data_IF_230400713563
#
_entry.id   IF_230400713563
#
_cell.length_a   1.000
_cell.length_b   1.000
_cell.length_c   1.000
_cell.angle_alpha   90.00
_cell.angle_beta   90.00
_cell.angle_gamma   90.00
#
_symmetry.space_group_name_H-M   'P 1'
#
loop_
_entity.id
_entity.type
_entity.pdbx_description
1 polymer ?
#
# COMPACT_ATOMS: atom_id res chain seq x y z
N UNK A 1 73.04 -31.42 39.38
CA UNK A 1 71.58 -30.52 40.64
C UNK A 1 71.22 -30.02 38.67
N UNK A 2 72.39 -28.97 37.97
CA UNK A 2 71.46 -28.39 36.65
C UNK A 2 70.77 -28.93 35.91
N UNK A 3 70.75 -30.44 35.71
CA UNK A 3 69.67 -31.06 34.66
C UNK A 3 68.60 -30.91 34.72
N UNK A 4 67.92 -30.85 36.16
CA UNK A 4 67.13 -30.98 36.63
C UNK A 4 66.20 -29.74 36.34
N UNK A 5 66.85 -28.20 36.53
CA UNK A 5 65.77 -27.48 36.23
C UNK A 5 65.08 -27.17 34.83
N UNK A 6 66.12 -27.12 33.71
CA UNK A 6 65.99 -27.09 32.37
C UNK A 6 64.71 -28.37 31.63
N UNK A 7 65.15 -29.41 32.40
CA UNK A 7 63.95 -30.22 32.03
C UNK A 7 62.29 -29.88 32.58
N UNK A 8 62.39 -29.25 33.56
CA UNK A 8 60.85 -28.76 34.26
C UNK A 8 60.47 -27.73 33.74
N UNK A 9 61.08 -26.85 33.29
CA UNK A 9 61.23 -25.29 32.36
C UNK A 9 60.16 -25.42 30.62
N UNK A 10 61.05 -27.03 30.26
CA UNK A 10 60.56 -27.77 28.99
C UNK A 10 59.11 -28.07 29.00
N UNK A 11 59.08 -29.04 30.36
CA UNK A 11 57.81 -29.82 30.83
C UNK A 11 56.64 -28.39 30.49
N UNK A 12 56.74 -27.43 31.77
CA UNK A 12 55.57 -26.22 31.68
C UNK A 12 55.47 -25.76 30.68
N UNK A 13 56.33 -25.38 30.14
CA UNK A 13 55.68 -24.71 28.65
C UNK A 13 55.21 -25.68 27.44
N UNK A 14 55.54 -26.89 27.41
CA UNK A 14 54.84 -28.02 26.77
C UNK A 14 53.44 -28.15 27.36
N UNK A 15 53.00 -28.09 28.43
CA UNK A 15 51.72 -28.28 29.28
C UNK A 15 50.67 -26.99 28.89
N UNK A 16 51.60 -26.07 29.14
CA UNK A 16 50.66 -24.48 29.03
C UNK A 16 50.05 -24.43 27.57
N UNK A 17 50.93 -25.26 26.77
CA UNK A 17 50.79 -24.61 25.24
C UNK A 17 49.28 -25.82 25.24
N UNK A 18 49.49 -27.19 25.58
CA UNK A 18 48.47 -28.54 25.12
C UNK A 18 47.09 -27.89 25.85
N UNK A 19 47.15 -27.28 26.93
CA UNK A 19 45.84 -26.84 27.96
C UNK A 19 45.24 -25.70 26.90
N UNK A 20 45.94 -24.36 26.16
CA UNK A 20 45.60 -23.41 25.58
C UNK A 20 44.96 -23.78 24.16
N UNK A 21 45.54 -24.95 23.53
CA UNK A 21 45.03 -25.58 22.19
C UNK A 21 43.69 -26.17 22.31
N UNK A 22 43.56 -27.03 23.42
CA UNK A 22 42.57 -27.76 23.66
C UNK A 22 40.72 -26.17 23.78
N UNK A 23 41.73 -25.53 24.99
CA UNK A 23 40.21 -24.27 25.24
C UNK A 23 40.46 -23.65 23.60
N UNK A 24 41.23 -23.21 22.99
CA UNK A 24 40.81 -22.73 21.94
C UNK A 24 39.98 -23.63 21.01
N UNK A 25 40.59 -25.40 20.85
CA UNK A 25 39.10 -25.94 20.19
C UNK A 25 37.71 -25.95 20.77
N UNK A 26 37.72 -26.40 22.02
CA UNK A 26 36.57 -25.88 22.63
C UNK A 26 35.50 -24.87 22.16
N UNK A 27 36.33 -23.56 21.84
CA UNK A 27 36.18 -22.14 21.57
C UNK A 27 35.29 -22.54 20.57
N UNK A 28 36.14 -23.00 19.51
CA UNK A 28 36.26 -22.96 18.24
C UNK A 28 34.52 -23.97 17.79
N UNK A 29 34.13 -24.98 18.49
CA UNK A 29 33.65 -26.22 18.58
C UNK A 29 32.18 -24.89 18.61
N UNK A 30 32.65 -24.29 19.93
CA UNK A 30 31.31 -23.47 20.37
C UNK A 30 30.33 -22.76 19.54
N UNK A 31 31.82 -21.58 18.80
CA UNK A 31 31.15 -20.56 17.86
C UNK A 31 31.01 -21.16 16.35
N UNK A 32 31.19 -22.42 16.41
CA UNK A 32 30.88 -23.34 14.71
C UNK A 32 29.21 -23.79 15.60
N UNK A 33 28.92 -24.22 16.34
CA UNK A 33 27.50 -25.16 16.83
C UNK A 33 26.42 -23.52 16.89
N UNK A 34 27.06 -22.59 17.24
CA UNK A 34 26.43 -21.34 17.78
C UNK A 34 25.97 -20.95 16.33
N UNK A 35 27.16 -20.78 15.01
CA UNK A 35 26.84 -20.34 13.90
C UNK A 35 25.37 -21.34 13.19
N UNK A 36 25.87 -22.97 13.56
CA UNK A 36 24.99 -23.80 12.43
C UNK A 36 23.23 -23.46 13.05
N UNK A 37 23.36 -22.91 14.73
CA UNK A 37 22.07 -23.18 14.97
C UNK A 37 21.22 -21.86 14.03
N UNK A 38 22.25 -20.91 14.20
CA UNK A 38 22.00 -19.39 13.13
C UNK A 38 21.41 -19.90 11.93
N UNK A 39 22.18 -21.12 11.19
CA UNK A 39 22.20 -20.83 9.51
C UNK A 39 20.63 -21.91 9.97
N UNK A 40 20.62 -22.91 10.66
CA UNK A 40 19.22 -23.29 10.91
C UNK A 40 18.25 -23.12 10.74
N UNK A 41 18.27 -21.72 11.52
CA UNK A 41 16.86 -20.57 11.78
C UNK A 41 16.77 -19.92 10.48
N UNK A 42 17.73 -19.26 9.77
CA UNK A 42 17.83 -18.61 9.11
C UNK A 42 17.12 -19.58 7.46
N UNK A 43 17.57 -20.86 7.93
CA UNK A 43 17.15 -21.63 6.65
C UNK A 43 15.64 -22.00 6.65
N UNK A 44 15.57 -22.19 7.92
CA UNK A 44 14.32 -22.73 8.58
C UNK A 44 13.11 -21.74 8.22
N UNK A 45 12.63 -20.68 8.64
CA UNK A 45 12.23 -19.17 8.68
C UNK A 45 12.11 -18.73 7.07
N UNK A 46 13.21 -18.86 6.27
CA UNK A 46 13.72 -18.05 5.06
C UNK A 46 13.95 -16.54 5.16
N UNK A 47 13.92 -16.47 6.69
CA UNK A 47 14.66 -15.01 7.21
C UNK A 47 16.03 -14.34 7.41
N UNK A 48 17.10 -13.28 7.09
CA UNK A 48 17.78 -13.44 7.31
C UNK A 48 18.34 -13.25 8.69
N UNK A 49 16.78 -12.02 9.18
CA UNK A 49 16.99 -11.67 10.92
C UNK A 49 16.41 -12.80 11.60
N UNK A 50 16.17 -14.11 11.03
CA UNK A 50 16.07 -14.93 12.04
C UNK A 50 17.13 -15.51 13.10
N UNK A 51 17.17 -15.10 14.46
CA UNK A 51 17.96 -15.19 15.72
C UNK A 51 18.50 -13.74 16.45
N UNK A 52 17.73 -12.77 15.99
CA UNK A 52 18.18 -11.48 16.67
C UNK A 52 19.00 -10.69 15.98
N UNK A 53 20.03 -10.77 15.09
CA UNK A 53 20.96 -10.83 14.28
C UNK A 53 20.61 -10.16 13.60
N UNK A 54 20.96 -9.05 12.97
CA UNK A 54 20.17 -7.74 12.10
C UNK A 54 19.31 -7.36 12.01
N UNK A 55 18.88 -6.85 13.46
CA UNK A 55 17.24 -5.86 14.00
C UNK A 55 17.79 -4.64 12.88
N UNK A 56 18.76 -3.96 12.00
CA UNK A 56 18.58 -3.11 11.55
C UNK A 56 17.98 -3.23 9.94
N UNK A 57 18.33 -4.58 9.18
CA UNK A 57 17.20 -5.47 8.05
C UNK A 57 15.83 -5.71 8.81
N UNK A 58 15.85 -6.22 9.78
CA UNK A 58 14.56 -6.28 10.11
C UNK A 58 13.39 -5.08 10.08
N UNK A 59 14.06 -3.64 10.61
CA UNK A 59 13.31 -1.96 10.79
C UNK A 59 13.27 -1.96 9.37
N UNK A 60 13.87 -2.06 8.57
CA UNK A 60 14.16 -1.46 7.45
C UNK A 60 12.69 -2.53 6.67
N UNK A 61 12.77 -3.37 6.84
CA UNK A 61 11.65 -4.46 5.62
C UNK A 61 10.20 -4.24 6.47
N UNK A 62 10.69 -3.77 8.03
CA UNK A 62 9.26 -3.66 8.46
C UNK A 62 8.41 -1.95 7.94
N UNK A 63 9.57 -1.35 7.85
CA UNK A 63 9.45 0.54 7.64
C UNK A 63 8.44 0.35 6.02
N UNK A 64 9.14 -0.66 5.19
CA UNK A 64 9.42 -0.53 4.04
C UNK A 64 7.37 -1.86 3.47
N UNK A 65 7.33 -2.60 4.38
CA UNK A 65 5.92 -3.31 4.66
C UNK A 65 4.78 -1.88 4.75
N UNK A 66 4.82 -1.24 6.04
CA UNK A 66 4.43 -0.68 6.50
C UNK A 66 4.37 0.56 5.11
N UNK A 67 5.02 1.20 4.59
CA UNK A 67 4.78 1.89 3.60
C UNK A 67 3.75 1.30 2.27
N UNK A 68 4.33 0.20 2.35
CA UNK A 68 3.31 -0.54 1.08
C UNK A 68 1.84 -0.80 1.81
N UNK A 69 1.90 -1.23 2.89
CA UNK A 69 0.19 -1.33 3.67
C UNK A 69 -0.12 -0.04 2.81
N UNK A 70 0.36 1.39 3.51
CA UNK A 70 -0.12 2.87 3.75
C UNK A 70 -0.58 3.15 2.02
N UNK A 71 0.43 2.60 1.13
CA UNK A 71 0.26 2.60 -0.24
C UNK A 71 -0.84 2.41 -0.38
N UNK A 72 -0.91 0.68 -0.22
CA UNK A 72 -2.32 0.35 -0.73
C UNK A 72 -3.70 0.89 -0.17
N UNK A 73 -3.62 1.10 1.00
CA UNK A 73 -4.79 1.92 1.61
C UNK A 73 -4.86 3.23 0.86
N UNK A 74 -3.72 4.29 0.56
CA UNK A 74 -4.01 5.49 -0.40
C UNK A 74 -5.13 4.67 -2.09
N UNK A 75 -4.32 3.56 -2.34
CA UNK A 75 -4.82 3.12 -3.69
C UNK A 75 -6.74 2.78 -3.57
N UNK A 76 -7.17 2.21 -2.36
CA UNK A 76 -8.80 2.10 -2.40
C UNK A 76 -9.02 3.59 -2.27
N UNK A 77 -8.75 4.37 -0.93
CA UNK A 77 -9.31 5.45 -1.30
C UNK A 77 -9.27 6.04 -1.83
N UNK A 78 -8.72 6.07 -3.48
CA UNK A 78 -8.63 7.02 -4.63
C UNK A 78 -9.49 6.38 -4.79
N UNK A 79 -10.13 4.80 -5.30
CA UNK A 79 -10.80 4.04 -5.54
C UNK A 79 -12.02 4.40 -5.28
N UNK A 80 -12.30 4.32 -3.87
CA UNK A 80 -13.81 4.92 -3.51
C UNK A 80 -14.43 6.42 -3.59
N UNK A 81 -13.10 7.62 -3.86
CA UNK A 81 -13.37 8.58 -4.64
C UNK A 81 -13.70 8.30 -6.43
N UNK A 82 -13.20 7.52 -7.17
CA UNK A 82 -13.60 7.70 -7.82
C UNK A 82 -15.18 7.07 -8.18
N UNK A 83 -15.49 5.89 -7.18
CA UNK A 83 -16.99 5.57 -6.82
C UNK A 83 -18.03 6.31 -6.62
N UNK A 84 -17.05 7.42 -6.30
CA UNK A 84 -18.20 8.76 -5.90
C UNK A 84 -18.34 9.90 -6.94
N UNK A 85 -17.28 9.67 -7.27
CA UNK A 85 -17.19 10.50 -8.49
C UNK A 85 -18.25 10.18 -10.02
N UNK A 86 -18.02 8.64 -10.25
CA UNK A 86 -19.12 8.13 -11.25
C UNK A 86 -20.52 7.95 -10.49
N UNK A 87 -20.84 7.88 -9.34
CA UNK A 87 -22.64 8.32 -9.20
C UNK A 87 -22.66 9.76 -9.47
N UNK A 88 -21.39 10.74 -9.02
CA UNK A 88 -22.13 12.25 -9.93
C UNK A 88 -22.22 12.48 -11.37
N UNK A 89 -21.51 11.72 -11.82
CA UNK A 89 -20.89 11.78 -13.57
C UNK A 89 -22.87 11.08 -14.18
N UNK A 90 -23.31 10.18 -13.83
CA UNK A 90 -24.29 9.23 -13.70
C UNK A 90 -25.29 10.20 -13.49
N UNK A 91 -25.56 11.26 -12.46
CA UNK A 91 -26.46 11.76 -12.10
C UNK A 91 -26.72 12.90 -13.34
N UNK A 92 -25.62 13.49 -13.30
CA UNK A 92 -25.24 14.46 -14.49
C UNK A 92 -25.71 14.34 -15.68
N UNK A 93 -25.24 13.40 -16.12
CA UNK A 93 -25.77 12.68 -17.80
C UNK A 93 -27.69 12.40 -17.58
N UNK A 94 -28.02 12.33 -16.40
CA UNK A 94 -29.38 12.32 -16.85
C UNK A 94 -29.90 13.65 -16.66
N UNK A 95 -29.57 14.80 -15.53
CA UNK A 95 -30.12 15.67 -16.13
C UNK A 95 -29.48 16.31 -17.00
N UNK A 96 -28.53 16.21 -17.91
CA UNK A 96 -28.35 16.43 -19.52
C UNK A 96 -29.69 16.21 -20.20
N UNK A 97 -29.84 14.94 -20.07
CA UNK A 97 -31.07 14.44 -21.14
C UNK A 97 -32.38 15.12 -20.59
N UNK A 98 -32.54 15.48 -19.39
CA UNK A 98 -33.66 16.11 -18.92
C UNK A 98 -33.76 17.60 -19.58
N UNK A 99 -32.27 18.46 -19.12
CA UNK A 99 -32.71 19.68 -20.15
C UNK A 99 -32.29 20.04 -21.05
N UNK A 100 -31.79 18.84 -22.22
CA UNK A 100 -32.01 19.00 -23.82
C UNK A 100 -34.18 18.49 -23.76
N UNK A 101 -34.65 18.22 -23.05
CA UNK A 101 -35.99 17.86 -23.22
C UNK A 101 -36.65 19.57 -22.57
N UNK A 102 -36.45 20.00 -21.78
CA UNK A 102 -36.65 21.32 -21.82
C UNK A 102 -36.73 22.47 -22.76
N UNK A 103 -35.52 22.16 -23.55
CA UNK A 103 -35.01 22.91 -25.14
C UNK A 103 -36.46 22.41 -25.14
N UNK A 104 -36.78 21.24 -26.11
CA UNK A 104 -37.38 21.10 -27.18
C UNK A 104 -38.73 21.51 -26.51
N UNK A 105 -39.17 21.63 -25.17
CA UNK A 105 -40.54 21.76 -24.76
C UNK A 105 -40.64 23.85 -25.06
N UNK A 106 -39.41 24.31 -24.64
CA UNK A 106 -39.57 25.68 -24.76
C UNK A 106 -39.16 26.28 -26.13
N UNK A 107 -38.88 25.22 -27.44
CA UNK A 107 -38.66 25.53 -28.68
C UNK A 107 -40.27 24.99 -29.37
N UNK A 108 -41.19 24.08 -28.53
CA UNK A 108 -42.83 24.20 -29.05
C UNK A 108 -43.28 25.19 -28.84
N UNK A 109 -43.41 25.74 -27.33
CA UNK A 109 -43.51 27.15 -26.63
C UNK A 109 -43.54 27.85 -27.79
N UNK A 110 -42.42 28.34 -28.36
CA UNK A 110 -42.04 29.08 -28.72
C UNK A 110 -43.09 29.34 -30.55
N UNK A 111 -43.73 28.81 -30.90
CA UNK A 111 -44.85 28.71 -31.39
C UNK A 111 -46.53 28.77 -30.89
N UNK A 112 -46.26 29.33 -29.98
CA UNK A 112 -47.58 29.85 -28.87
C UNK A 112 -48.82 30.30 -29.37
N UNK A 113 -48.83 31.48 -30.52
CA UNK A 113 -49.43 32.01 -31.38
C UNK A 113 -50.55 30.47 -32.34
N UNK A 114 -50.16 29.59 -32.12
CA UNK A 114 -50.56 28.78 -32.82
C UNK A 114 -51.37 27.42 -32.18
N UNK A 115 -51.04 27.40 -30.51
CA UNK A 115 -51.22 26.57 -29.19
C UNK A 115 -52.36 26.97 -28.88
N UNK A 116 -53.46 25.77 -28.41
CA UNK A 116 -54.59 26.34 -27.79
C UNK A 116 -53.55 26.54 -26.50
N UNK A 117 -54.86 27.19 -25.16
CA UNK A 117 -54.57 27.46 -24.07
C UNK A 117 -54.30 26.19 -23.37
N UNK A 118 -54.69 25.23 -23.71
CA UNK A 118 -54.94 23.33 -23.10
C UNK A 118 -53.86 23.15 -23.43
N UNK A 119 -53.08 23.39 -24.78
CA UNK A 119 -51.65 23.13 -25.06
C UNK A 119 -50.44 23.95 -24.73
N UNK A 120 -50.79 24.78 -23.92
CA UNK A 120 -50.05 25.50 -23.11
C UNK A 120 -49.86 25.22 -21.68
N UNK A 121 -51.16 24.91 -21.63
CA UNK A 121 -51.37 24.35 -19.71
C UNK A 121 -50.61 22.59 -19.88
N UNK A 122 -50.40 22.23 -20.81
CA UNK A 122 -49.93 20.48 -21.24
C UNK A 122 -48.14 20.78 -20.95
N UNK A 123 -48.24 21.78 -21.84
CA UNK A 123 -46.56 22.24 -21.93
C UNK A 123 -46.19 22.73 -20.80
N UNK A 124 -46.91 23.58 -19.80
CA UNK A 124 -46.27 24.11 -18.77
C UNK A 124 -46.24 22.79 -17.48
N UNK A 125 -47.16 21.85 -17.37
CA UNK A 125 -47.00 21.25 -16.61
C UNK A 125 -46.11 19.84 -16.93
N UNK A 126 -45.62 19.74 -18.08
CA UNK A 126 -44.39 18.98 -18.25
C UNK A 126 -43.29 19.28 -18.01
N UNK A 127 -43.38 20.72 -18.13
CA UNK A 127 -42.34 21.65 -17.36
C UNK A 127 -42.03 21.43 -16.03
N UNK A 128 -42.58 21.60 -14.93
CA UNK A 128 -42.85 21.43 -13.74
C UNK A 128 -42.27 19.77 -13.38
N UNK A 129 -43.09 19.04 -14.03
CA UNK A 129 -42.55 17.91 -13.80
C UNK A 129 -41.19 17.61 -13.75
N UNK A 130 -40.90 17.89 -15.16
CA UNK A 130 -38.72 17.90 -15.65
C UNK A 130 -38.36 18.42 -14.55
N UNK A 131 -38.55 19.95 -13.95
CA UNK A 131 -37.64 20.76 -13.32
C UNK A 131 -37.87 19.72 -11.80
N UNK A 132 -38.92 19.35 -11.66
CA UNK A 132 -39.16 18.97 -9.71
C UNK A 132 -38.30 17.88 -9.90
N UNK A 133 -38.25 16.99 -11.05
CA UNK A 133 -37.49 15.55 -11.22
C UNK A 133 -35.60 16.15 -11.31
N UNK A 134 -35.75 17.25 -12.14
CA UNK A 134 -33.99 17.45 -12.01
C UNK A 134 -34.00 17.55 -10.42
N UNK A 135 -34.58 18.77 -10.02
CA UNK A 135 -34.18 18.97 -8.85
C UNK A 135 -34.26 17.83 -7.40
N UNK A 136 -34.90 16.20 -7.67
CA UNK A 136 -35.06 15.46 -6.82
C UNK A 136 -33.85 14.39 -6.87
N UNK A 137 -33.12 14.36 -8.63
CA UNK A 137 -32.22 13.70 -8.99
C UNK A 137 -30.75 14.70 -8.46
N UNK A 138 -30.60 16.23 -7.94
CA UNK A 138 -29.42 16.70 -7.68
C UNK A 138 -29.85 16.59 -5.84
N UNK A 139 -31.14 16.81 -5.13
CA UNK A 139 -30.68 16.62 -3.78
C UNK A 139 -30.84 14.69 -3.47
N UNK A 140 -31.08 14.22 -4.00
CA UNK A 140 -31.04 12.53 -4.17
C UNK A 140 -29.96 11.79 -4.42
N UNK A 141 -28.73 12.89 -5.20
CA UNK A 141 -27.78 12.04 -5.33
C UNK A 141 -26.46 12.15 -4.60
N UNK A 142 -26.19 10.98 -3.81
CA UNK A 142 -25.09 10.86 -2.98
C UNK A 142 -24.32 9.31 -2.76
N UNK A 143 -23.61 9.62 -2.06
CA UNK A 143 -22.72 8.35 -1.81
C UNK A 143 -22.14 8.23 -0.56
N UNK A 144 -22.63 7.35 0.01
CA UNK A 144 -22.22 7.14 1.50
C UNK A 144 -22.94 8.03 2.40
N UNK A 145 -24.34 8.66 1.95
CA UNK A 145 -25.00 9.79 2.39
C UNK A 145 -24.34 11.06 1.98
N UNK A 146 -23.44 11.29 1.83
CA UNK A 146 -22.49 12.49 1.32
C UNK A 146 -23.37 12.74 -0.03
N UNK A 147 -23.92 14.49 0.09
CA UNK A 147 -24.37 15.17 -1.13
C UNK A 147 -23.14 15.01 -2.27
N UNK A 148 -23.58 14.65 -3.73
CA UNK A 148 -22.60 14.56 -4.71
C UNK A 148 -22.71 15.71 -5.31
N UNK A 149 -24.11 15.98 -5.77
CA UNK A 149 -24.72 17.41 -6.33
C UNK A 149 -25.61 18.06 -5.64
N UNK A 150 -25.14 19.24 -5.44
CA UNK A 150 -26.09 20.74 -5.06
C UNK A 150 -25.86 21.65 -5.55
N UNK A 151 -26.74 22.81 -4.97
CA UNK A 151 -26.78 24.31 -5.57
C UNK A 151 -25.08 25.10 -5.40
N UNK A 152 -24.06 24.53 -4.61
CA UNK A 152 -23.17 25.35 -4.51
C UNK A 152 -21.55 24.02 -4.33
N UNK A 153 -20.88 24.07 -5.62
CA UNK A 153 -19.63 22.94 -5.23
C UNK A 153 -19.24 22.55 -4.03
N UNK A 154 -19.53 21.15 -4.49
CA UNK A 154 -19.02 20.31 -2.95
C UNK A 154 -18.00 19.59 -3.59
N UNK A 155 -16.68 19.95 -2.84
CA UNK A 155 -15.57 19.42 -2.21
C UNK A 155 -15.15 18.65 -0.96
N UNK A 156 -14.08 17.66 -1.27
CA UNK A 156 -14.02 16.55 -0.72
C UNK A 156 -12.55 15.80 -0.67
N UNK A 157 -12.16 15.59 0.43
CA UNK A 157 -10.53 15.40 0.13
C UNK A 157 -10.67 13.64 -0.02
N UNK A 158 -9.35 13.20 -0.66
CA UNK A 158 -9.08 12.04 -0.88
C UNK A 158 -7.62 11.43 -0.40
N UNK A 159 -7.20 10.64 0.27
CA UNK A 159 -5.59 10.85 1.18
C UNK A 159 -5.54 9.44 0.03
N UNK A 160 -4.26 10.15 -0.46
CA UNK A 160 -3.44 9.78 -1.99
C UNK A 160 -2.09 9.36 -2.02
N UNK A 161 -1.24 9.54 -0.62
CA UNK A 161 -0.43 9.78 -0.11
C UNK A 161 0.20 8.08 0.50
N UNK A 162 1.16 7.50 0.73
CA UNK A 162 1.69 7.45 2.32
C UNK A 162 2.18 8.01 2.86
N UNK A 163 2.37 8.99 3.45
CA UNK A 163 2.37 10.13 4.77
C UNK A 163 0.98 10.69 4.58
N UNK A 164 -0.53 10.78 3.79
CA UNK A 164 -1.47 11.38 4.32
C UNK A 164 -1.43 12.35 3.31
N UNK A 165 -0.93 12.71 2.66
CA UNK A 165 -1.09 13.47 1.57
C UNK A 165 -2.96 13.39 0.71
N UNK A 166 -3.42 14.84 0.76
CA UNK A 166 -4.48 13.89 0.28
C UNK A 166 -4.82 15.19 -1.30
N UNK A 167 -6.01 14.87 -2.31
CA UNK A 167 -6.25 15.83 -3.05
C UNK A 167 -7.56 16.45 -2.68
N UNK A 168 -7.77 17.64 -3.39
CA UNK A 168 -8.80 17.90 -3.12
C UNK A 168 -9.49 17.86 -3.97
N UNK A 169 -11.09 17.37 -4.57
CA UNK A 169 -11.98 17.19 -5.25
C UNK A 169 -13.30 17.73 -5.41
N UNK A 170 -13.79 18.22 -6.60
CA UNK A 170 -14.90 19.35 -6.57
C UNK A 170 -15.73 18.46 -7.01
N UNK A 171 -17.11 18.61 -7.04
CA UNK A 171 -17.84 17.84 -7.69
C UNK A 171 -19.04 19.59 -8.23
N UNK A 172 -19.51 19.13 -9.38
CA UNK A 172 -20.17 20.64 -9.78
C UNK A 172 -21.59 20.99 -9.33
N UNK A 173 -21.70 22.32 -9.84
CA UNK A 173 -22.72 22.93 -8.95
C UNK A 173 -23.67 22.61 -10.26
N UNK A 174 -25.18 22.51 -9.60
CA UNK A 174 -26.51 22.56 -10.73
C UNK A 174 -27.48 23.33 -9.67
N UNK A 175 -27.51 24.64 -10.65
CA UNK A 175 -28.80 25.48 -9.97
C UNK A 175 -29.84 24.64 -9.73
N UNK A 176 -30.32 25.11 -8.63
CA UNK A 176 -32.17 24.90 -8.82
C UNK A 176 -33.07 25.20 -9.62
N UNK A 177 -34.25 24.53 -10.45
CA UNK A 177 -34.35 25.07 -11.62
C UNK A 177 -36.21 24.30 -10.92
N UNK A 178 -36.58 24.37 -9.62
CA UNK A 178 -38.04 24.04 -9.35
C UNK A 178 -38.70 25.22 -9.24
N UNK A 179 -37.92 26.91 -9.59
CA UNK A 179 -39.31 27.83 -9.86
C UNK A 179 -39.19 27.55 -11.36
N UNK A 180 -38.96 27.44 -12.17
CA UNK A 180 -39.25 27.02 -13.60
C UNK A 180 -40.49 26.04 -14.03
N UNK A 181 -41.58 27.02 -13.99
CA UNK A 181 -42.85 25.68 -13.73
C UNK A 181 -43.93 26.09 -15.06
N UNK A 182 -43.31 27.51 -16.03
CA UNK A 182 -43.58 27.34 -17.20
C UNK A 182 -42.83 27.14 -18.73
N UNK A 183 -43.77 26.53 -19.52
CA UNK A 183 -43.15 26.50 -20.94
C UNK A 183 -42.44 27.69 -21.50
N UNK A 184 -42.48 29.04 -21.08
CA UNK A 184 -41.74 30.04 -21.43
C UNK A 184 -40.69 30.19 -21.49
N UNK A 185 -40.01 29.90 -19.81
CA UNK A 185 -39.02 29.67 -19.26
C UNK A 185 -38.01 28.37 -19.05
N UNK A 186 -38.81 27.32 -20.65
CA UNK A 186 -38.12 26.14 -20.24
C UNK A 186 -36.91 26.15 -21.54
N UNK A 187 -36.78 27.00 -22.07
CA UNK A 187 -35.50 27.07 -23.08
C UNK A 187 -34.23 27.40 -23.12
N UNK A 188 -34.53 28.53 -22.31
CA UNK A 188 -33.55 29.06 -21.22
C UNK A 188 -33.22 28.48 -20.19
N UNK A 189 -33.77 27.80 -19.24
CA UNK A 189 -33.67 27.02 -18.38
C UNK A 189 -32.67 25.41 -18.77
N UNK A 190 -33.52 24.82 -19.90
CA UNK A 190 -32.45 23.83 -20.41
C UNK A 190 -30.93 24.00 -20.90
N UNK A 191 -31.13 25.31 -21.76
CA UNK A 191 -29.96 25.47 -21.83
C UNK A 191 -28.05 26.26 -21.11
N UNK A 192 -29.30 26.52 -19.72
CA UNK A 192 -28.09 27.11 -18.78
C UNK A 192 -27.46 25.62 -18.20
N UNK A 193 -28.61 24.56 -17.73
CA UNK A 193 -28.26 23.50 -17.40
C UNK A 193 -27.37 22.86 -18.32
N UNK A 194 -27.53 22.48 -19.88
CA UNK A 194 -27.03 22.13 -20.71
C UNK A 194 -25.50 22.53 -20.24
N UNK A 195 -25.35 23.74 -20.34
CA UNK A 195 -23.74 24.35 -19.88
C UNK A 195 -23.32 24.30 -18.70
N UNK A 196 -23.86 24.14 -17.66
CA UNK A 196 -23.82 23.64 -16.35
C UNK A 196 -23.66 22.55 -16.17
N UNK A 197 -23.93 21.66 -16.80
CA UNK A 197 -23.64 19.56 -16.54
C UNK A 197 -22.02 19.72 -17.24
N UNK A 198 -22.39 20.33 -18.72
CA UNK A 198 -21.32 20.29 -19.33
C UNK A 198 -19.95 20.85 -18.89
N UNK A 199 -20.08 21.83 -17.76
CA UNK A 199 -19.36 22.17 -17.21
C UNK A 199 -18.65 21.55 -16.17
N UNK A 200 -19.49 20.78 -15.18
CA UNK A 200 -19.15 19.81 -14.42
C UNK A 200 -18.55 18.39 -14.73
N UNK A 201 -19.45 17.99 -15.70
CA UNK A 201 -18.47 16.89 -16.57
C UNK A 201 -17.11 16.73 -16.91
N UNK A 202 -16.97 17.85 -17.19
CA UNK A 202 -15.41 18.51 -17.41
C UNK A 202 -14.18 17.88 -16.22
N UNK A 203 -15.03 19.03 -15.32
CA UNK A 203 -14.17 18.92 -13.78
C UNK A 203 -14.38 17.41 -13.16
N UNK A 204 -15.12 16.68 -13.26
CA UNK A 204 -15.40 15.49 -13.01
C UNK A 204 -14.73 14.56 -13.33
N UNK A 205 -14.35 14.86 -14.72
CA UNK A 205 -13.73 13.59 -16.14
C UNK A 205 -12.25 13.62 -15.85
N UNK A 206 -11.53 14.99 -15.50
CA UNK A 206 -10.51 15.50 -14.91
C UNK A 206 -10.15 15.21 -13.51
N UNK A 207 -11.10 15.02 -13.04
CA UNK A 207 -11.08 14.19 -11.69
C UNK A 207 -10.67 12.90 -11.26
N UNK A 208 -11.78 12.22 -12.24
CA UNK A 208 -11.46 11.09 -12.69
C UNK A 208 -10.36 10.37 -13.29
N UNK A 209 -9.64 10.62 -14.06
CA UNK A 209 -8.45 10.77 -14.61
C UNK A 209 -6.94 10.93 -13.96
N UNK A 210 -7.16 11.81 -12.81
CA UNK A 210 -6.27 12.25 -11.44
C UNK A 210 -6.13 10.69 -10.91
N UNK A 211 -7.60 11.04 -10.12
CA UNK A 211 -7.48 9.53 -9.76
C UNK A 211 -6.95 8.16 -9.94
N UNK A 212 -7.50 7.98 -11.31
CA UNK A 212 -7.22 6.89 -11.99
C UNK A 212 -5.54 6.65 -12.23
N UNK A 213 -4.96 7.49 -12.29
CA UNK A 213 -3.42 7.89 -12.64
C UNK A 213 -2.62 7.84 -11.47
N UNK A 214 -3.44 8.46 -10.25
CA UNK A 214 -2.81 7.78 -8.74
C UNK A 214 -3.00 6.64 -8.23
N UNK A 215 -3.88 6.27 -8.21
CA UNK A 215 -4.30 4.70 -8.32
C UNK A 215 -3.72 3.76 -8.51
N UNK A 216 -2.82 4.37 -9.76
CA UNK A 216 -2.09 2.91 -10.71
C UNK A 216 -0.70 3.31 -9.71
N UNK A 217 -0.31 4.55 -9.74
CA UNK A 217 0.99 4.98 -8.97
C UNK A 217 1.11 4.30 -7.52
N UNK A 218 -0.10 4.43 -6.87
CA UNK A 218 -0.14 3.80 -5.31
C UNK A 218 -0.09 2.26 -5.18
N UNK A 219 -0.80 1.81 -6.23
CA UNK A 219 -0.87 -0.03 -5.83
C UNK A 219 0.71 -0.37 -6.54
N UNK A 220 1.48 0.19 -8.03
CA UNK A 220 2.56 0.10 -8.30
C UNK A 220 3.80 0.21 -6.98
N UNK A 221 3.83 1.44 -6.02
CA UNK A 221 4.19 2.26 -5.30
C UNK A 221 4.36 0.50 -4.04
N UNK A 222 3.09 0.45 -3.80
CA UNK A 222 2.79 -0.77 -2.71
C UNK A 222 3.58 -2.02 -3.46
N UNK A 223 3.50 -2.55 -4.62
CA UNK A 223 3.97 -3.57 -4.90
C UNK A 223 5.28 -3.25 -5.49
N UNK A 224 6.08 -2.71 -5.56
CA UNK A 224 7.84 -2.20 -5.03
C UNK A 224 8.31 -2.23 -3.74
N UNK A 225 7.11 -1.86 -2.81
CA UNK A 225 8.02 -1.70 -1.35
C UNK A 225 7.68 -2.87 -0.68
N UNK A 226 6.81 -3.96 -1.28
CA UNK A 226 6.13 -5.16 -0.86
C UNK A 226 7.48 -5.90 -1.08
N UNK A 227 7.75 -5.78 -2.75
CA UNK A 227 9.41 -6.73 -3.04
C UNK A 227 10.50 -5.90 -2.56
N UNK A 228 10.47 -4.85 -2.12
CA UNK A 228 11.89 -4.71 -1.60
C UNK A 228 11.73 -5.17 -0.01
N UNK A 229 10.59 -4.98 0.63
CA UNK A 229 10.49 -5.54 2.24
C UNK A 229 10.74 -7.31 2.28
N UNK A 230 10.01 -7.66 0.91
CA UNK A 230 10.72 -8.96 0.92
C UNK A 230 12.32 -9.42 0.64
N UNK A 231 12.78 -8.86 -0.54
CA UNK A 231 13.66 -8.82 -1.06
C UNK A 231 15.35 -8.34 0.12
N UNK A 232 14.75 -7.94 1.40
CA UNK A 232 15.89 -7.10 2.22
C UNK A 232 16.07 -8.53 3.41
N UNK A 233 14.91 -9.50 3.96
CA UNK A 233 14.58 -10.28 4.61
C UNK A 233 14.69 -11.67 4.23
N UNK A 234 14.65 -11.68 2.92
CA UNK A 234 14.84 -13.16 2.40
C UNK A 234 15.99 -13.72 2.24
N UNK A 235 16.59 -14.91 2.62
CA UNK A 235 17.74 -15.52 3.00
C UNK A 235 17.79 -16.18 1.95
N UNK A 236 19.35 -15.83 1.05
CA UNK A 236 19.92 -16.70 0.20
C UNK A 236 19.99 -18.30 0.63
N UNK A 237 19.14 -19.34 0.39
CA UNK A 237 19.39 -20.54 0.36
C UNK A 237 20.96 -21.20 -0.06
N UNK A 238 21.11 -20.71 -0.96
CA UNK A 238 22.69 -21.37 -1.41
C UNK A 238 23.40 -21.14 -0.30
N UNK A 239 23.51 -19.59 -0.26
CA UNK A 239 24.47 -19.06 0.52
C UNK A 239 24.81 -19.54 1.75
N UNK A 240 23.38 -19.77 2.43
CA UNK A 240 22.99 -20.20 4.11
C UNK A 240 23.59 -21.86 4.04
N UNK A 241 23.04 -22.35 3.55
CA UNK A 241 23.21 -23.92 2.91
C UNK A 241 25.02 -24.03 3.18
N UNK A 242 25.54 -23.39 2.06
CA UNK A 242 26.92 -23.04 2.12
C UNK A 242 27.65 -22.70 3.70
N UNK A 243 27.34 -21.89 3.89
CA UNK A 243 27.88 -21.62 5.41
C UNK A 243 27.24 -22.31 6.18
N UNK A 244 26.40 -23.44 6.61
CA UNK A 244 25.92 -24.69 7.62
C UNK A 244 26.70 -25.38 7.28
N UNK A 245 26.95 -25.81 6.13
CA UNK A 245 28.09 -26.84 5.54
C UNK A 245 29.46 -26.43 6.22
N UNK A 246 30.49 -25.34 6.17
CA UNK A 246 30.74 -25.39 6.24
C UNK A 246 31.12 -24.94 8.01
N UNK A 247 30.49 -24.51 8.81
CA UNK A 247 30.56 -24.22 10.06
C UNK A 247 29.95 -25.81 10.89
N UNK A 248 29.68 -26.38 10.08
CA UNK A 248 29.26 -28.01 10.67
C UNK A 248 30.83 -28.57 10.42
N UNK A 249 31.68 -28.74 9.78
CA UNK A 249 32.44 -28.86 8.97
C UNK A 249 33.55 -28.89 10.20
N UNK A 250 33.62 -27.17 10.41
CA UNK A 250 34.67 -26.61 11.71
C UNK A 250 33.60 -27.28 13.07
N UNK A 251 32.75 -27.40 13.17
CA UNK A 251 32.44 -27.85 14.43
C UNK A 251 32.82 -29.52 14.54
N UNK A 252 32.86 -29.98 13.61
CA UNK A 252 33.46 -31.92 13.55
C UNK A 252 35.45 -31.64 13.77
N UNK A 253 36.02 -30.79 12.81
CA UNK A 253 37.53 -30.75 13.62
C UNK A 253 37.11 -30.14 14.37
N UNK A 254 36.92 -29.40 15.13
CA UNK A 254 37.52 -28.44 16.36
C UNK A 254 37.04 -29.31 17.39
N UNK A 255 35.98 -30.37 17.80
CA UNK A 255 35.86 -31.83 18.42
C UNK A 255 36.91 -32.63 18.03
N UNK A 256 37.20 -33.01 17.05
CA UNK A 256 38.66 -33.96 16.48
C UNK A 256 39.68 -33.37 17.22
N UNK A 257 39.93 -32.22 17.36
CA UNK A 257 40.93 -31.20 17.66
C UNK A 257 41.03 -31.49 19.29
N UNK A 258 39.50 -31.35 20.02
CA UNK A 258 39.64 -31.03 21.76
C UNK A 258 39.60 -32.73 21.78
N UNK A 259 39.44 -33.86 21.01
CA UNK A 259 39.74 -35.40 21.37
C UNK A 259 40.86 -35.94 21.24
N UNK A 260 41.84 -34.94 20.79
CA UNK A 260 43.04 -35.26 20.22
C UNK A 260 44.35 -34.39 21.42
N UNK A 261 43.74 -33.11 22.06
CA UNK A 261 44.73 -32.81 23.00
C UNK A 261 44.13 -33.67 24.18
N UNK A 262 42.79 -34.04 24.36
CA UNK A 262 42.59 -34.81 26.07
C UNK A 262 43.58 -36.43 25.22
N UNK A 263 43.33 -36.89 24.42
CA UNK A 263 44.81 -38.12 24.06
C UNK A 263 45.64 -37.90 24.85
N UNK A 264 46.57 -37.01 24.05
CA UNK A 264 47.47 -36.00 24.48
C UNK A 264 48.15 -35.85 25.87
N UNK A 265 46.62 -36.05 26.48
CA UNK A 265 47.19 -35.13 27.97
C UNK A 265 46.82 -36.42 28.24
N UNK A 266 46.28 -37.67 28.49
CA UNK A 266 46.27 -38.80 29.17
C UNK A 266 47.77 -39.72 28.96
N UNK A 267 48.15 -39.13 27.77
CA UNK A 267 49.56 -40.20 27.36
C UNK A 267 50.96 -39.47 28.37
N UNK A 268 50.65 -38.37 28.66
CA UNK A 268 51.78 -37.27 29.36
C UNK A 268 51.34 -38.16 30.93
N UNK A 269 50.00 -37.93 31.59
CA UNK A 269 49.54 -38.48 32.58
C UNK A 269 50.22 -39.90 32.87
N UNK A 270 49.92 -40.89 32.11
CA UNK A 270 50.35 -42.12 31.87
C UNK A 270 52.02 -42.47 31.87
N UNK A 271 52.91 -41.22 31.78
CA UNK A 271 53.75 -41.15 31.55
C UNK A 271 54.53 -40.63 33.02
N UNK A 272 53.99 -40.55 33.37
CA UNK A 272 54.78 -39.13 34.68
C UNK A 272 53.95 -40.20 36.32
N UNK A 273 52.83 -41.17 36.02
CA UNK A 273 52.21 -42.19 36.75
C UNK A 273 53.42 -43.95 37.16
#
# INVERSE_FOLDING_TARGET
>A
VVISIVSISKWRVKVTKSASSAILANLGSKLASIKVKDSIKKISTGRVSAGGQEGGLQSLANTLKARSDSWRAAANNARTAIDALEVAESSLNEIASLASRLQEIGALYNNNSLLSTTDIAVLDAETATITTSIDAIVTGTKYNGIAMLGTSKIAFNAGITDDGGTISLTTGTVSSVASTTEASEADTTGLSLTTEVALNLGEISGGLQSLKARENVAYAASAIMSAASSNVIETDYAAETAQLTKNMMLNKISLSLVAQANADENYKINLIS
#
